data_IF_964382682889
#
_entry.id   IF_964382682889
#
_cell.length_a   1.000
_cell.length_b   1.000
_cell.length_c   1.000
_cell.angle_alpha   90.00
_cell.angle_beta   90.00
_cell.angle_gamma   90.00
#
_symmetry.space_group_name_H-M   'P 1'
#
loop_
_entity.id
_entity.type
_entity.pdbx_description
1 polymer ?
#
# COMPACT_ATOMS: atom_id res chain seq x y z
N UNK A 1 -10.99 23.44 -21.44
CA UNK A 1 -11.25 22.01 -21.10
C UNK A 1 -9.95 21.64 -21.69
N UNK A 2 -9.37 20.90 -20.19
CA UNK A 2 -8.07 20.27 -20.26
C UNK A 2 -8.80 18.64 -20.09
N UNK A 3 -7.48 18.09 -21.40
CA UNK A 3 -8.13 16.81 -21.26
C UNK A 3 -7.26 15.67 -20.07
N UNK A 4 -7.98 14.98 -19.47
CA UNK A 4 -7.25 13.95 -18.85
C UNK A 4 -7.07 12.76 -19.50
N UNK A 5 -5.68 12.25 -19.30
CA UNK A 5 -5.30 11.15 -19.90
C UNK A 5 -5.11 10.47 -18.85
N UNK A 6 -5.20 8.73 -19.09
CA UNK A 6 -5.22 7.73 -18.36
C UNK A 6 -4.02 6.62 -18.48
N UNK A 7 -3.59 6.16 -17.97
CA UNK A 7 -2.61 4.62 -18.40
C UNK A 7 -2.83 3.34 -17.33
N UNK A 8 -3.00 2.44 -17.59
CA UNK A 8 -2.97 1.10 -16.77
C UNK A 8 -1.41 0.74 -16.34
N UNK A 9 -1.39 0.41 -15.12
CA UNK A 9 -0.16 0.05 -14.59
C UNK A 9 0.12 -1.21 -14.33
N UNK A 10 0.61 -1.75 -15.17
CA UNK A 10 0.16 -3.63 -15.15
C UNK A 10 1.10 -4.20 -13.98
N UNK A 11 1.99 -3.12 -14.27
CA UNK A 11 3.10 -3.57 -13.33
C UNK A 11 3.42 -3.39 -11.49
N UNK A 12 2.26 -2.83 -11.70
CA UNK A 12 1.80 -2.79 -9.83
C UNK A 12 0.52 -3.72 -9.34
N UNK A 13 0.50 -3.81 -8.06
CA UNK A 13 -0.46 -4.37 -7.15
C UNK A 13 -0.75 -3.94 -6.34
N UNK A 14 -2.02 -4.07 -5.87
CA UNK A 14 -2.28 -4.22 -4.04
C UNK A 14 -2.57 -5.29 -3.22
N UNK A 15 -1.48 -5.20 -2.07
CA UNK A 15 -1.31 -6.08 -1.31
C UNK A 15 -2.13 -5.14 0.19
N UNK A 16 -3.29 -6.23 0.88
CA UNK A 16 -4.11 -5.77 1.77
C UNK A 16 -3.91 -6.22 3.11
N UNK A 17 -3.27 -4.64 4.06
CA UNK A 17 -3.07 -5.34 5.41
C UNK A 17 -3.85 -4.39 6.66
N UNK A 18 -5.32 -5.53 7.26
CA UNK A 18 -6.14 -5.57 7.80
C UNK A 18 -6.32 -5.90 9.11
N UNK A 19 -7.19 -5.56 10.24
CA UNK A 19 -7.04 -5.73 11.26
C UNK A 19 -6.85 -5.36 12.68
N UNK A 20 -7.31 -5.44 14.09
CA UNK A 20 -7.48 -4.63 14.93
C UNK A 20 -5.83 -4.01 15.32
N UNK A 21 -4.75 -4.64 14.99
CA UNK A 21 -3.61 -4.18 15.25
C UNK A 21 -2.76 -3.90 14.16
N UNK A 22 -3.14 -3.79 13.05
CA UNK A 22 -2.65 -3.38 11.70
C UNK A 22 -1.78 -2.20 11.86
N UNK A 23 -2.57 -0.68 12.00
CA UNK A 23 -1.64 0.55 12.09
C UNK A 23 -0.66 0.21 13.20
N UNK A 24 -0.88 0.07 14.45
CA UNK A 24 0.54 -0.20 15.14
C UNK A 24 1.31 -1.11 14.72
N UNK A 25 1.16 -2.38 13.88
CA UNK A 25 2.01 -3.33 12.93
C UNK A 25 2.89 -2.51 12.15
N UNK A 26 2.26 -1.80 11.19
CA UNK A 26 2.83 -1.12 10.64
C UNK A 26 3.57 0.20 10.47
N UNK A 27 3.26 1.08 11.58
CA UNK A 27 3.95 1.62 12.52
C UNK A 27 5.41 1.42 12.80
N UNK A 28 5.34 0.58 13.43
CA UNK A 28 6.70 -0.20 13.87
C UNK A 28 7.87 -0.93 12.90
N UNK A 29 7.25 -0.93 11.46
CA UNK A 29 7.79 -1.32 10.44
C UNK A 29 8.74 -0.41 9.46
N UNK A 30 7.60 0.61 8.92
CA UNK A 30 7.60 1.42 8.43
C UNK A 30 8.20 2.62 8.48
N UNK A 31 8.82 3.09 7.21
CA UNK A 31 9.03 4.63 7.41
C UNK A 31 8.22 5.73 7.61
N UNK A 32 7.05 5.58 7.04
CA UNK A 32 5.74 6.70 6.93
C UNK A 32 4.74 6.59 8.45
N UNK A 33 4.29 7.40 8.41
CA UNK A 33 3.58 7.57 9.64
C UNK A 33 2.05 7.43 9.42
N UNK A 34 1.63 5.93 9.76
CA UNK A 34 0.58 5.13 8.75
C UNK A 34 -0.80 5.68 9.92
N UNK A 35 -0.53 5.64 11.18
CA UNK A 35 -1.31 6.43 12.50
C UNK A 35 -2.39 7.51 11.53
N UNK A 36 -1.82 8.37 10.91
CA UNK A 36 -2.49 10.19 10.49
C UNK A 36 -3.22 9.02 9.02
N UNK A 37 -2.92 8.43 8.50
CA UNK A 37 -3.48 8.18 7.35
C UNK A 37 -5.43 7.87 6.90
N UNK A 38 -6.01 8.71 7.09
CA UNK A 38 -7.25 8.32 7.18
C UNK A 38 -7.65 7.54 5.74
N UNK A 39 -8.95 7.69 5.49
CA UNK A 39 -9.40 6.26 4.60
C UNK A 39 -9.14 7.13 3.17
N UNK A 40 -8.68 6.53 2.19
CA UNK A 40 -8.38 7.56 0.70
C UNK A 40 -6.89 8.44 0.83
N UNK A 41 -6.44 8.48 2.17
CA UNK A 41 -5.04 9.38 1.91
C UNK A 41 -4.41 8.24 1.92
N UNK A 42 -2.76 8.87 1.01
CA UNK A 42 -1.61 8.10 0.85
C UNK A 42 -0.30 8.38 1.21
N UNK A 43 0.52 8.03 2.33
CA UNK A 43 2.26 8.72 1.62
C UNK A 43 2.86 7.25 1.31
N UNK A 44 3.86 8.05 0.72
CA UNK A 44 5.00 7.04 0.17
C UNK A 44 5.94 6.85 1.68
N UNK A 45 6.15 5.43 1.52
CA UNK A 45 7.25 5.13 2.37
C UNK A 45 7.76 3.45 2.24
N UNK A 46 8.78 2.74 3.07
CA UNK A 46 9.69 2.08 2.65
C UNK A 46 9.46 1.17 3.98
N UNK A 47 9.48 -0.47 3.46
CA UNK A 47 10.60 -1.59 4.63
C UNK A 47 11.70 -1.74 4.30
N UNK A 48 12.34 -1.18 5.93
CA UNK A 48 14.17 -1.01 5.93
C UNK A 48 14.27 -2.79 6.56
N UNK A 49 15.47 -2.97 6.28
CA UNK A 49 16.00 -3.63 6.69
C UNK A 49 16.78 -3.81 8.18
N UNK A 50 16.66 -4.45 9.10
CA UNK A 50 17.54 -3.65 10.44
C UNK A 50 18.54 -2.72 9.93
N UNK A 51 19.62 -2.98 9.14
CA UNK A 51 20.81 -2.26 8.57
C UNK A 51 20.41 -0.93 8.14
N UNK A 52 19.25 -0.34 8.28
CA UNK A 52 18.39 0.54 7.07
C UNK A 52 18.26 0.67 5.69
N UNK A 53 18.87 -0.37 5.37
CA UNK A 53 18.69 -0.60 3.39
C UNK A 53 16.91 -0.62 3.60
N UNK A 54 17.20 -0.05 2.65
CA UNK A 54 15.46 -0.49 1.70
C UNK A 54 15.32 -1.70 1.06
N UNK A 55 14.31 -2.14 1.55
CA UNK A 55 14.03 -3.62 1.06
C UNK A 55 12.67 -3.73 0.01
N UNK A 56 11.99 -2.56 0.39
CA UNK A 56 10.76 -2.46 -0.27
C UNK A 56 10.39 -1.07 0.00
N UNK A 57 9.78 -0.50 -1.20
CA UNK A 57 9.39 1.43 -1.14
C UNK A 57 7.86 0.73 -2.38
N UNK A 58 6.99 1.80 -1.58
CA UNK A 58 5.54 1.80 -1.95
C UNK A 58 4.74 3.02 -1.24
N UNK A 59 3.60 3.16 -2.24
CA UNK A 59 2.35 3.40 -1.08
C UNK A 59 1.78 2.68 -0.47
N UNK A 60 1.32 3.02 0.97
CA UNK A 60 0.49 3.11 1.63
C UNK A 60 -0.47 4.11 1.80
N UNK A 61 -1.88 3.38 1.40
CA UNK A 61 -3.43 4.31 1.58
C UNK A 61 -4.07 3.65 2.62
N UNK A 62 -4.83 4.47 3.54
CA UNK A 62 -5.39 4.45 4.66
C UNK A 62 -6.79 3.85 4.04
N UNK A 63 -7.36 2.79 4.58
CA UNK A 63 -8.64 2.21 4.22
C UNK A 63 -9.46 1.48 5.19
N UNK A 64 -10.87 1.38 5.16
CA UNK A 64 -11.62 1.10 5.81
C UNK A 64 -11.29 -0.17 6.72
N UNK A 65 -10.67 -0.28 7.85
CA UNK A 65 -10.25 -1.76 8.66
C UNK A 65 -8.82 -2.22 8.62
N UNK A 66 -8.16 -0.96 7.63
CA UNK A 66 -6.62 -1.34 7.60
C UNK A 66 -6.31 -0.16 6.18
N UNK A 67 -5.34 -1.22 6.01
CA UNK A 67 -4.43 -0.47 4.21
C UNK A 67 -4.35 -0.96 3.39
N UNK A 68 -4.13 -0.17 2.22
CA UNK A 68 -3.83 -0.98 1.19
C UNK A 68 -1.88 -0.72 0.73
N UNK A 69 -1.08 -1.21 -0.20
CA UNK A 69 0.19 -1.51 -0.44
C UNK A 69 0.25 -1.07 -1.62
N UNK A 70 0.22 -0.27 -2.09
CA UNK A 70 0.70 -0.49 -3.72
C UNK A 70 2.44 -1.08 -3.95
N UNK A 71 2.63 -1.79 -4.76
CA UNK A 71 4.15 -1.72 -4.61
C UNK A 71 4.06 -2.60 -5.95
N UNK A 72 5.25 -3.18 -6.32
CA UNK A 72 5.82 -3.60 -7.99
C UNK A 72 5.05 -5.14 -7.83
N UNK A 73 4.53 -5.79 -8.70
CA UNK A 73 3.56 -6.44 -8.89
C UNK A 73 4.50 -7.96 -8.56
N UNK A 74 6.15 -7.46 -9.19
CA UNK A 74 7.22 -8.46 -9.12
C UNK A 74 7.64 -8.96 -7.69
N UNK A 75 7.14 -7.85 -6.69
CA UNK A 75 7.65 -8.22 -5.16
C UNK A 75 6.51 -8.53 -4.17
N UNK A 76 5.20 -8.87 -4.50
CA UNK A 76 4.04 -9.04 -3.62
C UNK A 76 4.41 -10.18 -2.92
N UNK A 77 5.00 -11.30 -3.36
CA UNK A 77 5.02 -12.37 -2.90
C UNK A 77 6.47 -12.76 -1.79
N UNK A 78 7.41 -11.84 -1.89
CA UNK A 78 8.36 -11.85 -0.80
C UNK A 78 7.73 -10.45 -0.04
N UNK A 79 6.94 -9.42 -0.47
CA UNK A 79 6.33 -8.96 0.59
C UNK A 79 5.56 -8.81 1.52
N UNK A 80 4.28 -10.10 1.07
CA UNK A 80 3.85 -10.58 2.11
C UNK A 80 4.28 -11.55 2.55
N UNK A 81 5.63 -12.09 2.05
CA UNK A 81 6.46 -13.28 3.32
C UNK A 81 6.76 -12.52 4.35
N UNK A 82 7.40 -11.15 4.18
CA UNK A 82 8.37 -10.52 4.74
C UNK A 82 7.73 -10.13 6.19
N UNK A 83 6.42 -9.43 5.49
CA UNK A 83 5.52 -8.83 6.92
C UNK A 83 4.91 -9.69 7.46
N UNK A 84 4.48 -10.68 7.12
CA UNK A 84 4.05 -12.03 7.84
C UNK A 84 5.27 -12.62 8.61
N UNK A 85 6.40 -12.99 8.46
CA UNK A 85 7.69 -12.79 9.73
C UNK A 85 7.31 -12.12 9.91
N UNK A 86 7.59 -10.46 10.29
CA UNK A 86 7.08 -10.06 11.61
C UNK A 86 5.86 -9.71 12.65
N UNK A 87 4.34 -10.67 11.43
CA UNK A 87 3.40 -10.55 12.40
C UNK A 87 3.56 -10.75 13.85
N UNK A 88 4.23 -12.09 13.97
CA UNK A 88 4.08 -12.85 15.47
C UNK A 88 2.62 -12.88 15.83
N UNK A 89 2.09 -12.52 17.13
CA UNK A 89 1.07 -12.38 17.80
C UNK A 89 -0.31 -11.15 17.34
N UNK A 90 0.82 -10.38 16.53
CA UNK A 90 -0.58 -9.33 16.41
C UNK A 90 -2.00 -9.83 15.08
N UNK A 91 -2.70 -9.35 15.72
CA UNK A 91 -3.86 -9.83 14.93
C UNK A 91 -4.21 -8.82 13.59
N UNK A 92 -3.86 -9.32 12.96
CA UNK A 92 -3.36 -8.91 11.33
C UNK A 92 -3.55 -10.21 10.42
N UNK A 93 -4.44 -9.40 9.18
CA UNK A 93 -4.61 -10.27 8.10
C UNK A 93 -3.81 -9.39 6.69
N UNK A 94 -2.81 -10.14 5.99
CA UNK A 94 -2.01 -9.78 5.12
C UNK A 94 -2.46 -10.45 3.93
N UNK A 95 -2.76 -10.37 2.73
CA UNK A 95 -3.06 -10.88 1.70
C UNK A 95 -2.79 -10.07 0.60
N UNK A 96 -3.07 -10.75 -0.86
CA UNK A 96 -3.19 -10.26 -1.93
C UNK A 96 -4.18 -9.61 -1.82
N UNK A 97 -4.73 -7.77 -2.51
CA UNK A 97 -5.92 -7.57 -3.22
C UNK A 97 -6.67 -8.21 -4.24
N UNK A 98 -8.02 -8.53 -4.11
CA UNK A 98 -8.58 -9.17 -5.70
C UNK A 98 -8.33 -8.97 -7.10
N UNK A 99 -8.34 -10.14 -7.63
CA UNK A 99 -7.94 -9.37 -9.45
C UNK A 99 -8.63 -8.84 -9.54
N UNK A 100 -10.12 -8.38 -9.41
CA UNK A 100 -10.53 -7.29 -10.27
C UNK A 100 -10.36 -5.90 -9.97
N UNK A 101 -9.56 -5.55 -9.32
CA UNK A 101 -8.99 -4.39 -9.14
C UNK A 101 -7.40 -3.82 -9.46
N UNK A 102 -7.31 -3.13 -10.24
CA UNK A 102 -6.53 -2.18 -11.22
C UNK A 102 -5.95 -1.20 -10.63
N UNK A 103 -4.35 -0.91 -11.04
CA UNK A 103 -3.85 0.39 -10.62
C UNK A 103 -3.90 1.05 -11.90
N UNK A 104 -4.51 2.21 -12.41
CA UNK A 104 -4.08 3.43 -13.56
C UNK A 104 -3.40 4.53 -12.45
N UNK A 105 -2.46 5.28 -13.38
CA UNK A 105 -1.78 6.75 -13.32
C UNK A 105 -3.23 7.36 -14.19
N UNK A 106 -3.46 8.87 -13.64
CA UNK A 106 -4.18 9.36 -14.39
C UNK A 106 -3.67 10.94 -14.26
N UNK A 107 -3.76 11.68 -15.17
CA UNK A 107 -2.69 13.16 -15.63
C UNK A 107 -3.53 14.22 -16.73
N UNK A 108 -3.24 15.40 -16.48
CA UNK A 108 -3.97 16.40 -17.08
C UNK A 108 -5.23 16.63 -16.89
N UNK A 109 -6.14 17.74 -17.13
CA UNK A 109 -7.56 17.88 -16.73
C UNK A 109 -7.29 18.51 -15.36
N UNK A 110 -8.57 18.78 -14.95
CA UNK A 110 -8.92 19.17 -13.38
C UNK A 110 -8.82 17.97 -12.92
N UNK A 111 -7.38 16.36 -12.68
CA UNK A 111 -7.61 15.28 -12.43
C UNK A 111 -7.30 15.48 -10.91
N UNK A 112 -8.67 15.83 -10.31
CA UNK A 112 -9.51 15.67 -9.03
C UNK A 112 -9.50 13.80 -9.58
N UNK A 113 -9.06 13.19 -8.47
CA UNK A 113 -9.45 12.09 -7.73
C UNK A 113 -10.66 10.83 -8.44
N UNK A 114 -10.49 10.10 -9.32
CA UNK A 114 -11.28 9.36 -9.66
C UNK A 114 -11.93 8.69 -8.58
N UNK A 115 -13.14 9.14 -7.90
CA UNK A 115 -13.86 8.12 -7.22
C UNK A 115 -13.85 6.97 -7.40
N UNK A 116 -13.94 5.73 -6.69
CA UNK A 116 -13.87 4.40 -6.67
C UNK A 116 -14.83 3.39 -7.32
#
# INVERSE_FOLDING_TARGET
>A
MTNTSFAALTDRILVRVSGDDAGQFLQGLVTCDVEHLEPGQAAFGALLSPQGKVLFDFFIIGSIGGYLIDLAASLETDFIRRLSFYKLRSRVEIGPMDKRTSVHAAWGGDAGIVDG
#
